data_IF_647842395479
#
_entry.id   IF_647842395479
#
_cell.length_a   1.000
_cell.length_b   1.000
_cell.length_c   1.000
_cell.angle_alpha   90.00
_cell.angle_beta   90.00
_cell.angle_gamma   90.00
#
_symmetry.space_group_name_H-M   'P 1'
#
loop_
_entity.id
_entity.type
_entity.pdbx_description
1 polymer ?
#
# COMPACT_ATOMS: atom_id res chain seq x y z
N UNK A 1 -22.24 -44.31 12.40
CA UNK A 1 -23.59 -43.08 12.33
C UNK A 1 -23.58 -42.40 11.34
N UNK A 2 -24.98 -43.39 10.68
CA UNK A 2 -25.04 -42.62 9.24
C UNK A 2 -25.73 -41.37 9.11
N UNK A 3 -25.67 -40.47 8.38
CA UNK A 3 -26.66 -39.34 8.10
C UNK A 3 -26.64 -39.29 6.30
N UNK A 4 -28.39 -40.00 5.96
CA UNK A 4 -28.77 -39.58 4.62
C UNK A 4 -28.81 -38.23 4.92
N UNK A 5 -28.59 -37.58 3.61
CA UNK A 5 -29.70 -36.40 2.70
C UNK A 5 -29.27 -36.97 1.25
N UNK A 6 -30.70 -37.20 1.02
CA UNK A 6 -30.79 -37.37 -0.73
C UNK A 6 -30.86 -35.67 -1.07
N UNK A 7 -30.57 -35.79 -2.07
CA UNK A 7 -31.13 -34.60 -3.21
C UNK A 7 -30.76 -35.17 -5.15
N UNK A 8 -32.02 -35.66 -5.02
CA UNK A 8 -32.47 -36.07 -6.34
C UNK A 8 -32.45 -35.17 -7.73
N UNK A 9 -31.59 -35.25 -8.31
CA UNK A 9 -31.79 -34.57 -10.01
C UNK A 9 -32.16 -35.39 -11.07
N UNK A 10 -33.85 -34.67 -11.22
CA UNK A 10 -34.03 -35.14 -12.56
C UNK A 10 -33.47 -35.42 -14.08
N UNK A 11 -33.48 -35.50 -14.65
CA UNK A 11 -32.58 -36.10 -15.87
C UNK A 11 -33.24 -34.82 -16.84
N UNK A 12 -32.32 -34.54 -17.59
CA UNK A 12 -32.11 -33.51 -18.91
C UNK A 12 -33.00 -34.69 -20.31
N UNK A 13 -34.43 -34.22 -20.52
CA UNK A 13 -34.68 -34.81 -21.78
C UNK A 13 -34.32 -33.93 -22.77
N UNK A 14 -33.60 -34.47 -24.46
CA UNK A 14 -33.43 -33.72 -25.29
C UNK A 14 -34.46 -33.30 -26.43
N UNK A 15 -34.19 -32.08 -26.87
CA UNK A 15 -34.89 -31.79 -28.32
C UNK A 15 -36.23 -31.25 -28.46
N UNK A 16 -36.41 -30.21 -28.58
CA UNK A 16 -37.36 -30.00 -30.05
C UNK A 16 -37.26 -28.46 -30.58
N UNK A 17 -36.70 -28.57 -32.39
CA UNK A 17 -37.22 -27.34 -32.84
C UNK A 17 -36.34 -25.62 -32.84
N UNK A 18 -35.39 -26.11 -33.80
CA UNK A 18 -34.95 -24.54 -34.32
C UNK A 18 -36.52 -24.00 -34.98
N UNK A 19 -36.69 -23.13 -34.66
CA UNK A 19 -37.62 -22.29 -35.55
C UNK A 19 -36.59 -20.86 -36.02
N UNK A 20 -36.28 -20.26 -36.72
CA UNK A 20 -35.83 -19.12 -37.35
C UNK A 20 -36.47 -18.24 -37.14
N UNK A 21 -36.15 -17.05 -36.62
CA UNK A 21 -37.15 -15.70 -35.96
C UNK A 21 -35.93 -14.41 -36.31
N UNK A 22 -36.53 -13.78 -36.95
CA UNK A 22 -34.99 -12.61 -37.64
C UNK A 22 -34.71 -11.81 -36.71
N UNK A 23 -32.99 -11.49 -37.22
CA UNK A 23 -32.39 -10.69 -36.32
C UNK A 23 -33.11 -8.95 -35.94
N UNK A 24 -34.00 -9.04 -34.84
CA UNK A 24 -34.48 -7.76 -33.91
C UNK A 24 -33.54 -7.35 -33.13
N UNK A 25 -32.60 -6.28 -33.88
CA UNK A 25 -31.55 -5.75 -33.05
C UNK A 25 -31.66 -5.07 -31.81
N UNK A 26 -31.64 -6.46 -30.65
CA UNK A 26 -31.46 -6.11 -29.15
C UNK A 26 -29.90 -4.96 -29.37
N UNK A 27 -29.79 -3.94 -29.37
CA UNK A 27 -28.87 -3.11 -28.54
C UNK A 27 -29.41 -2.26 -27.86
N UNK A 28 -28.39 -3.31 -26.76
CA UNK A 28 -28.90 -2.48 -25.11
C UNK A 28 -28.80 -1.01 -25.30
N UNK A 29 -29.57 -0.31 -24.41
CA UNK A 29 -30.34 1.47 -24.39
C UNK A 29 -28.46 1.82 -24.02
N UNK A 30 -28.21 2.78 -24.52
CA UNK A 30 -26.92 3.40 -24.69
C UNK A 30 -27.12 3.84 -23.12
N UNK A 31 -26.51 3.32 -22.60
CA UNK A 31 -26.20 4.46 -21.18
C UNK A 31 -26.21 5.68 -21.38
N UNK A 32 -27.40 6.50 -19.96
CA UNK A 32 -27.16 7.78 -20.55
C UNK A 32 -26.88 8.54 -20.65
N UNK A 33 -27.52 9.93 -21.24
CA UNK A 33 -26.80 10.94 -21.56
C UNK A 33 -25.67 11.34 -20.34
N UNK A 34 -24.27 12.21 -20.86
CA UNK A 34 -23.31 12.50 -20.08
C UNK A 34 -23.91 13.44 -19.09
N UNK A 35 -24.41 13.48 -17.84
CA UNK A 35 -25.14 14.79 -17.06
C UNK A 35 -24.33 15.33 -17.18
N UNK A 36 -25.31 16.94 -17.55
CA UNK A 36 -24.68 18.13 -18.34
C UNK A 36 -24.18 19.11 -16.93
N UNK A 37 -23.03 19.05 -16.36
CA UNK A 37 -23.04 19.64 -14.99
C UNK A 37 -22.62 21.34 -15.54
N UNK A 38 -23.72 22.14 -14.57
CA UNK A 38 -23.49 23.00 -14.37
C UNK A 38 -22.54 23.74 -13.47
N UNK A 39 -21.51 25.18 -13.20
CA UNK A 39 -20.68 25.29 -12.28
C UNK A 39 -21.52 25.94 -10.96
N UNK A 40 -21.19 25.60 -10.08
CA UNK A 40 -22.08 26.15 -8.32
C UNK A 40 -21.01 26.71 -7.74
N UNK A 41 -21.20 27.61 -7.05
CA UNK A 41 -20.22 28.43 -6.10
C UNK A 41 -20.28 27.40 -4.57
N UNK A 42 -19.58 27.18 -4.29
CA UNK A 42 -19.60 25.85 -2.90
C UNK A 42 -18.35 27.14 -2.04
N UNK A 43 -19.50 27.49 -0.65
CA UNK A 43 -18.34 28.00 0.86
C UNK A 43 -18.41 26.78 1.57
N UNK A 44 -16.87 27.31 2.44
CA UNK A 44 -17.13 25.89 3.64
C UNK A 44 -16.83 27.05 4.74
N UNK A 45 -18.22 26.27 5.85
CA UNK A 45 -18.52 27.22 6.78
C UNK A 45 -17.20 27.60 7.69
N UNK A 46 -17.25 29.10 7.33
CA UNK A 46 -16.03 29.95 8.22
C UNK A 46 -15.57 29.49 10.00
N UNK A 47 -16.95 29.31 10.50
CA UNK A 47 -16.94 28.83 11.71
C UNK A 47 -16.26 27.01 11.92
N UNK A 48 -16.52 25.91 11.17
CA UNK A 48 -15.92 25.17 11.15
C UNK A 48 -14.21 25.05 10.91
N UNK A 49 -13.63 25.85 9.72
CA UNK A 49 -12.38 25.82 9.28
C UNK A 49 -11.57 26.82 10.21
N UNK A 50 -12.05 27.98 11.55
CA UNK A 50 -11.36 28.06 12.37
C UNK A 50 -11.02 26.96 13.51
N UNK A 51 -12.03 26.15 13.43
CA UNK A 51 -12.08 24.62 14.62
C UNK A 51 -11.27 23.28 13.57
N UNK A 52 -10.64 23.74 12.80
CA UNK A 52 -9.68 23.00 11.75
C UNK A 52 -7.89 23.31 11.82
N UNK A 53 -8.00 24.47 12.72
CA UNK A 53 -6.66 25.10 13.27
C UNK A 53 -6.04 25.44 11.61
N UNK A 54 -6.83 25.79 10.84
CA UNK A 54 -6.19 26.64 9.26
C UNK A 54 -6.18 27.66 9.18
N UNK A 55 -4.72 28.54 9.40
CA UNK A 55 -4.62 29.51 9.36
C UNK A 55 -5.29 30.48 8.12
N UNK A 56 -5.62 31.54 8.52
CA UNK A 56 -6.51 32.87 8.15
C UNK A 56 -6.21 32.88 6.55
N UNK A 57 -4.63 32.69 6.38
CA UNK A 57 -4.50 33.07 4.71
C UNK A 57 -4.80 31.89 3.88
N UNK A 58 -5.37 30.49 4.99
CA UNK A 58 -5.26 29.25 3.48
C UNK A 58 -6.91 29.20 3.59
N UNK A 59 -7.88 29.87 4.67
CA UNK A 59 -9.25 30.56 4.56
C UNK A 59 -9.70 30.66 2.92
N UNK A 60 -8.82 32.21 2.07
CA UNK A 60 -9.17 32.73 1.23
C UNK A 60 -9.56 31.66 -0.20
N UNK A 61 -8.12 31.07 0.11
CA UNK A 61 -8.53 29.73 -0.78
C UNK A 61 -9.62 28.71 -0.82
N UNK A 62 -9.87 28.55 0.21
CA UNK A 62 -11.28 27.60 0.43
C UNK A 62 -12.64 28.43 0.69
N UNK A 63 -12.69 29.56 0.68
CA UNK A 63 -13.87 30.58 0.41
C UNK A 63 -14.85 30.29 -0.90
N UNK A 64 -14.18 29.85 -1.88
CA UNK A 64 -14.89 29.81 -3.00
C UNK A 64 -13.96 28.73 -4.22
N UNK A 65 -14.73 27.77 -3.96
CA UNK A 65 -14.03 26.01 -4.43
C UNK A 65 -15.48 26.24 -5.47
N UNK A 66 -14.99 25.72 -6.93
CA UNK A 66 -15.83 25.47 -8.03
C UNK A 66 -16.60 24.00 -7.96
N UNK A 67 -17.97 23.55 -7.70
CA UNK A 67 -18.40 22.66 -7.45
C UNK A 67 -19.28 23.02 -8.51
N UNK A 68 -19.85 21.19 -9.33
CA UNK A 68 -20.94 21.11 -10.10
C UNK A 68 -22.14 20.59 -9.79
N UNK A 69 -23.13 20.75 -10.20
CA UNK A 69 -24.59 20.41 -10.13
C UNK A 69 -25.24 19.66 -11.16
N UNK A 70 -25.93 18.55 -11.17
CA UNK A 70 -26.28 17.68 -12.46
C UNK A 70 -27.59 17.88 -12.23
N UNK A 71 -28.47 17.68 -13.28
CA UNK A 71 -29.78 18.05 -13.57
C UNK A 71 -31.09 17.38 -12.32
N UNK A 72 -30.57 16.52 -11.35
CA UNK A 72 -31.43 15.97 -10.26
C UNK A 72 -30.95 16.92 -9.27
N UNK A 73 -30.22 17.99 -9.06
CA UNK A 73 -29.42 18.52 -8.13
C UNK A 73 -28.85 18.14 -7.37
N UNK A 74 -27.91 17.03 -7.64
CA UNK A 74 -26.74 16.02 -6.77
C UNK A 74 -25.61 17.17 -7.21
N UNK A 75 -24.94 18.05 -6.24
CA UNK A 75 -23.51 18.43 -5.80
C UNK A 75 -22.40 17.72 -5.90
N UNK A 76 -21.78 18.12 -6.69
CA UNK A 76 -20.13 17.29 -6.87
C UNK A 76 -19.42 18.46 -6.65
N UNK A 77 -18.30 17.80 -5.46
CA UNK A 77 -17.95 18.45 -4.43
C UNK A 77 -16.25 18.05 -5.42
N UNK A 78 -14.79 19.68 -5.90
CA UNK A 78 -13.95 18.78 -6.32
C UNK A 78 -12.90 18.23 -5.35
N UNK A 79 -11.96 17.33 -5.66
CA UNK A 79 -11.50 16.20 -4.26
C UNK A 79 -10.55 17.13 -3.50
N UNK A 80 -10.06 17.83 -4.32
CA UNK A 80 -8.94 18.51 -3.92
C UNK A 80 -9.49 19.82 -2.47
N UNK A 81 -10.47 19.53 -2.43
CA UNK A 81 -11.34 20.28 -1.09
C UNK A 81 -11.04 19.29 -0.23
N UNK A 82 -11.85 17.91 -0.49
CA UNK A 82 -11.42 16.73 0.66
C UNK A 82 -9.77 17.12 1.25
N UNK A 83 -8.81 16.58 0.06
CA UNK A 83 -7.38 17.12 0.23
C UNK A 83 -6.90 17.80 1.41
N UNK A 84 -7.80 19.05 0.87
CA UNK A 84 -6.86 20.49 1.42
C UNK A 84 -7.57 20.42 2.76
N UNK A 85 -8.47 20.06 3.25
CA UNK A 85 -9.44 19.76 4.89
C UNK A 85 -9.48 19.24 5.53
N UNK A 86 -9.00 17.55 4.95
CA UNK A 86 -8.74 16.83 5.21
C UNK A 86 -7.32 16.04 5.19
N UNK A 87 -6.21 15.77 6.23
CA UNK A 87 -5.37 15.71 6.24
C UNK A 87 -4.95 14.36 5.91
N UNK A 88 -6.16 13.05 6.10
CA UNK A 88 -6.05 11.52 6.22
C UNK A 88 -6.69 11.31 4.95
N UNK A 89 -6.73 12.34 4.35
CA UNK A 89 -7.68 11.70 2.68
C UNK A 89 -6.53 11.67 1.67
N UNK A 90 -6.47 10.75 1.01
CA UNK A 90 -5.94 10.47 -0.12
C UNK A 90 -6.32 9.94 -1.79
N UNK A 91 -6.33 10.15 -2.28
CA UNK A 91 -6.92 9.85 -3.50
C UNK A 91 -6.24 9.88 -5.06
N UNK A 92 -5.99 8.79 -5.85
CA UNK A 92 -4.94 8.67 -6.82
C UNK A 92 -6.19 8.07 -8.39
N UNK A 93 -5.76 8.69 -9.40
CA UNK A 93 -6.63 8.23 -10.56
C UNK A 93 -5.44 7.22 -10.96
N UNK A 94 -5.69 5.91 -10.80
CA UNK A 94 -5.65 4.51 -11.25
C UNK A 94 -5.56 4.12 -12.69
N UNK A 95 -4.85 4.40 -13.45
CA UNK A 95 -4.46 3.95 -14.91
C UNK A 95 -4.33 2.40 -15.11
N UNK A 96 -5.16 1.89 -15.79
CA UNK A 96 -4.67 0.38 -15.73
C UNK A 96 -3.18 -0.05 -16.91
N UNK A 97 -3.17 -0.79 -16.72
CA UNK A 97 -2.99 -1.47 -17.65
C UNK A 97 -3.06 -2.66 -17.64
N UNK A 98 -3.77 -2.34 -19.29
CA UNK A 98 -4.26 -3.37 -19.95
C UNK A 98 -5.78 -3.94 -19.93
N UNK A 99 -6.94 -3.46 -20.84
CA UNK A 99 -7.89 -3.60 -20.67
C UNK A 99 -8.96 -3.77 -19.75
N UNK A 100 -9.15 -2.33 -19.11
CA UNK A 100 -9.87 -2.19 -17.70
C UNK A 100 -10.16 -0.34 -17.63
N UNK A 101 -11.18 -0.35 -17.69
CA UNK A 101 -12.20 1.22 -17.38
C UNK A 101 -10.99 2.12 -16.18
N UNK A 102 -10.34 3.30 -16.31
CA UNK A 102 -9.60 4.23 -15.45
C UNK A 102 -10.72 4.35 -14.35
N UNK A 103 -10.09 4.47 -12.99
CA UNK A 103 -10.87 4.76 -11.78
C UNK A 103 -10.14 5.55 -10.78
N UNK A 104 -10.90 6.18 -10.06
CA UNK A 104 -10.38 7.22 -9.28
C UNK A 104 -10.17 6.18 -7.80
N UNK A 105 -9.26 6.27 -7.10
CA UNK A 105 -9.34 5.33 -5.72
C UNK A 105 -9.60 6.71 -4.92
N UNK A 106 -9.89 6.46 -3.76
CA UNK A 106 -10.09 6.98 -2.26
C UNK A 106 -9.49 6.34 -1.21
N UNK A 107 -8.55 6.58 -0.53
CA UNK A 107 -8.55 6.09 0.57
C UNK A 107 -8.93 7.11 1.65
N UNK A 108 -9.55 7.01 2.96
CA UNK A 108 -10.02 7.26 4.00
C UNK A 108 -8.94 7.64 5.10
N UNK A 109 -7.76 6.37 4.93
CA UNK A 109 -6.46 6.02 5.95
C UNK A 109 -5.88 5.27 5.45
N UNK A 110 -4.60 5.61 5.50
CA UNK A 110 -3.41 4.89 4.88
C UNK A 110 -3.00 3.72 5.42
N UNK A 111 -2.84 3.39 6.45
CA UNK A 111 -2.78 2.37 7.04
C UNK A 111 -3.07 0.84 7.31
N UNK A 112 -2.94 -0.02 6.92
CA UNK A 112 -3.54 -1.44 7.07
C UNK A 112 -3.44 -2.47 8.12
N UNK A 113 -3.88 -3.33 8.13
CA UNK A 113 -4.31 -4.49 9.15
C UNK A 113 -3.80 -5.53 8.94
N UNK A 114 -2.78 -6.16 9.20
CA UNK A 114 -2.04 -7.48 9.06
C UNK A 114 -3.11 -8.39 9.79
N UNK A 115 -3.59 -9.55 9.02
CA UNK A 115 -4.45 -10.54 9.43
C UNK A 115 -3.77 -11.84 10.10
N UNK A 116 -2.54 -12.07 8.99
CA UNK A 116 -1.95 -13.64 9.23
C UNK A 116 -0.80 -13.24 10.44
N UNK A 117 -0.76 -12.44 11.01
CA UNK A 117 -0.09 -12.31 12.32
C UNK A 117 -0.54 -13.11 13.79
N UNK A 118 -1.45 -14.28 13.67
CA UNK A 118 -1.80 -15.06 14.79
C UNK A 118 -0.36 -15.55 15.70
N UNK A 119 -0.84 -14.45 17.03
CA UNK A 119 0.49 -15.28 18.10
C UNK A 119 0.82 -16.45 18.19
N UNK A 120 1.44 -16.88 17.88
CA UNK A 120 1.98 -17.87 17.89
C UNK A 120 3.12 -18.63 19.31
N UNK A 121 3.01 -17.57 20.07
CA UNK A 121 4.06 -17.54 21.04
C UNK A 121 5.35 -16.73 20.89
N UNK A 122 6.33 -17.26 22.25
CA UNK A 122 7.34 -15.95 22.40
C UNK A 122 8.25 -16.20 21.46
N UNK A 123 8.33 -17.16 20.56
CA UNK A 123 9.28 -18.01 20.11
C UNK A 123 9.09 -17.23 18.52
N UNK A 124 7.70 -16.79 18.15
CA UNK A 124 6.97 -16.70 16.92
C UNK A 124 7.38 -15.36 16.64
N UNK A 125 7.14 -15.08 15.16
CA UNK A 125 7.35 -13.33 14.70
C UNK A 125 6.59 -12.36 15.44
N UNK A 126 7.31 -11.54 16.05
CA UNK A 126 6.61 -10.42 16.75
C UNK A 126 5.49 -9.38 16.02
N UNK A 127 4.18 -9.97 16.12
CA UNK A 127 3.21 -9.01 15.18
C UNK A 127 3.42 -9.06 14.18
N UNK A 128 2.68 -7.87 13.21
CA UNK A 128 3.57 -7.91 12.04
C UNK A 128 4.98 -7.39 11.86
N UNK A 129 5.84 -7.53 12.36
CA UNK A 129 7.34 -6.68 12.69
C UNK A 129 7.99 -7.22 10.96
N UNK A 130 7.73 -8.33 10.63
CA UNK A 130 8.37 -8.77 9.68
C UNK A 130 8.34 -7.85 8.48
N UNK A 131 7.23 -7.32 7.97
CA UNK A 131 6.93 -6.39 7.20
C UNK A 131 7.50 -4.92 7.45
N UNK A 132 8.45 -5.01 8.42
CA UNK A 132 9.05 -3.12 8.71
C UNK A 132 10.62 -3.51 7.80
N UNK A 133 10.36 -2.61 7.59
CA UNK A 133 12.08 -2.26 6.93
C UNK A 133 12.77 -0.85 8.06
N UNK A 134 12.99 -1.27 8.90
CA UNK A 134 13.54 -0.17 10.40
C UNK A 134 14.19 0.24 9.96
N UNK A 135 15.88 0.13 9.13
CA UNK A 135 16.90 0.51 8.33
C UNK A 135 16.75 1.49 7.71
N UNK A 136 15.36 1.85 6.45
CA UNK A 136 15.42 2.27 5.57
C UNK A 136 14.22 3.86 6.50
N UNK A 137 14.25 4.06 7.64
CA UNK A 137 13.37 5.01 8.24
C UNK A 137 14.75 5.93 7.96
N UNK A 138 13.42 7.17 7.30
CA UNK A 138 14.57 8.60 7.66
C UNK A 138 15.15 8.86 8.89
N UNK A 139 14.71 8.24 9.61
CA UNK A 139 15.38 8.78 11.17
C UNK A 139 16.72 7.47 11.64
N UNK A 140 16.81 6.67 10.78
CA UNK A 140 18.08 5.88 11.06
C UNK A 140 19.24 6.72 10.40
N UNK A 141 20.00 6.66 10.96
CA UNK A 141 21.30 7.66 9.99
C UNK A 141 22.02 6.51 9.05
N UNK A 142 22.30 5.25 9.91
CA UNK A 142 23.34 4.18 9.59
C UNK A 142 22.90 3.31 10.72
N UNK A 143 23.36 2.07 10.25
CA UNK A 143 23.67 1.38 10.86
C UNK A 143 25.33 1.18 11.17
N UNK A 144 25.39 1.06 12.86
CA UNK A 144 27.13 1.10 13.04
C UNK A 144 27.75 0.14 12.96
N UNK A 145 29.10 0.28 12.64
CA UNK A 145 30.09 -0.57 12.18
C UNK A 145 30.21 -1.49 13.28
N UNK A 146 30.73 -0.68 14.50
CA UNK A 146 31.05 -1.09 15.99
C UNK A 146 30.06 -2.07 16.70
N UNK A 147 28.63 -1.47 16.61
CA UNK A 147 27.68 -1.83 17.11
C UNK A 147 27.08 -2.92 16.98
N UNK A 148 26.65 -2.91 14.66
CA UNK A 148 25.34 -3.54 14.26
C UNK A 148 24.33 -3.27 14.50
N UNK A 149 23.95 -2.15 14.99
CA UNK A 149 22.81 -1.53 15.48
C UNK A 149 22.05 -0.16 14.73
N UNK A 150 21.12 0.33 14.38
CA UNK A 150 20.75 1.56 14.37
C UNK A 150 21.24 2.45 14.81
N UNK A 151 21.33 3.95 14.33
CA UNK A 151 21.72 4.85 15.04
C UNK A 151 20.84 5.77 14.88
N UNK A 152 19.99 6.33 15.75
CA UNK A 152 19.07 7.68 15.51
C UNK A 152 19.13 8.94 15.50
N UNK A 153 18.51 9.26 14.73
CA UNK A 153 18.42 10.99 14.79
C UNK A 153 16.98 11.44 15.45
N UNK A 154 15.93 10.58 15.57
CA UNK A 154 14.90 10.88 16.07
C UNK A 154 14.73 12.24 16.90
N UNK A 155 15.29 12.58 17.79
CA UNK A 155 15.10 13.90 18.45
C UNK A 155 16.60 14.96 18.55
N UNK A 156 17.73 14.35 17.42
CA UNK A 156 18.59 15.11 17.62
C UNK A 156 19.66 14.58 16.43
N UNK A 157 20.20 15.18 15.63
CA UNK A 157 20.83 15.62 14.50
C UNK A 157 22.42 14.65 14.41
N UNK A 158 23.09 14.70 15.66
CA UNK A 158 24.11 13.80 16.23
C UNK A 158 24.38 12.25 16.14
N UNK A 159 23.01 11.88 16.18
CA UNK A 159 23.07 10.55 16.39
C UNK A 159 23.19 10.11 17.58
N UNK A 160 22.16 9.11 17.68
CA UNK A 160 22.36 8.00 19.04
C UNK A 160 21.76 7.08 19.04
N UNK A 161 22.05 5.94 20.26
CA UNK A 161 21.73 4.54 20.10
C UNK A 161 20.24 4.63 20.84
N UNK A 162 19.16 4.45 20.16
CA UNK A 162 18.15 4.31 20.74
C UNK A 162 17.35 3.24 20.72
N UNK A 163 17.54 2.33 22.07
CA UNK A 163 16.51 1.54 22.42
C UNK A 163 15.74 0.72 21.62
N UNK A 164 14.39 1.66 21.63
CA UNK A 164 13.37 0.85 21.06
C UNK A 164 13.42 0.87 19.26
N UNK A 165 14.52 1.37 19.03
CA UNK A 165 14.95 1.42 17.27
C UNK A 165 15.44 0.24 16.92
N UNK A 166 16.34 0.06 18.09
CA UNK A 166 17.10 -1.39 17.88
C UNK A 166 16.36 -2.59 18.67
N UNK A 167 15.38 -2.53 19.35
CA UNK A 167 14.60 -3.69 19.44
C UNK A 167 13.71 -3.97 18.13
N UNK A 168 13.38 -2.86 17.72
CA UNK A 168 12.17 -2.96 16.46
C UNK A 168 13.00 -3.53 15.39
N UNK A 169 14.12 -2.94 15.15
CA UNK A 169 15.48 -3.57 13.96
C UNK A 169 15.99 -5.09 14.36
N UNK A 170 16.05 -5.67 15.70
CA UNK A 170 16.05 -7.02 15.61
C UNK A 170 14.96 -8.25 16.10
N UNK A 171 13.57 -7.31 15.73
CA UNK A 171 12.25 -7.94 16.08
C UNK A 171 11.42 -8.14 14.62
N UNK A 172 12.14 -7.34 13.88
CA UNK A 172 11.73 -7.42 12.55
C UNK A 172 12.39 -8.00 11.92
N UNK A 173 14.29 -8.33 11.74
CA UNK A 173 14.62 -9.23 10.95
C UNK A 173 14.49 -11.19 11.53
N UNK A 174 14.40 -10.86 13.18
CA UNK A 174 14.13 -11.76 13.34
C UNK A 174 12.44 -12.53 12.94
N UNK A 175 11.35 -12.01 12.67
CA UNK A 175 10.40 -12.08 11.96
C UNK A 175 10.35 -12.18 10.91
N UNK A 176 11.45 -11.61 9.58
CA UNK A 176 12.16 -11.77 8.48
C UNK A 176 12.35 -13.55 8.12
N UNK A 177 13.17 -13.56 9.24
CA UNK A 177 13.87 -15.05 9.36
C UNK A 177 13.38 -15.77 9.36
N UNK A 178 12.15 -15.97 9.96
CA UNK A 178 11.51 -16.97 10.48
C UNK A 178 10.17 -17.03 9.08
N UNK A 179 9.88 -15.92 8.34
CA UNK A 179 8.85 -16.04 6.76
C UNK A 179 9.49 -16.52 5.73
N UNK A 180 10.78 -15.78 6.07
CA UNK A 180 12.13 -16.55 4.92
C UNK A 180 12.21 -18.00 4.99
N UNK A 181 11.96 -19.27 3.88
CA UNK A 181 12.17 -20.53 4.12
C UNK A 181 13.77 -19.55 3.98
N UNK A 182 14.81 -20.15 4.51
CA UNK A 182 15.88 -18.97 4.37
C UNK A 182 16.96 -20.39 3.58
N UNK A 183 16.77 -19.88 2.02
CA UNK A 183 17.47 -20.24 1.18
C UNK A 183 18.00 -19.25 0.24
N UNK A 184 19.12 -18.57 1.43
CA UNK A 184 19.43 -17.36 0.58
C UNK A 184 20.16 -18.09 -0.31
N UNK A 185 20.40 -17.39 -1.37
CA UNK A 185 21.41 -18.09 -2.22
C UNK A 185 22.87 -17.76 -1.73
N UNK A 186 23.75 -18.19 -1.19
CA UNK A 186 24.95 -17.72 -0.32
C UNK A 186 26.06 -17.62 -1.81
N UNK A 187 26.68 -17.05 -1.83
CA UNK A 187 28.00 -17.44 -2.33
C UNK A 187 29.27 -17.56 -2.08
N UNK A 188 30.18 -18.51 -1.51
CA UNK A 188 31.38 -17.90 -0.97
C UNK A 188 32.45 -17.53 -1.63
N UNK A 189 32.76 -16.66 -1.14
CA UNK A 189 33.93 -15.89 -2.11
C UNK A 189 35.22 -16.59 -1.95
N UNK A 190 35.75 -16.77 -0.47
CA UNK A 190 37.22 -17.10 0.02
C UNK A 190 36.49 -18.43 0.97
N UNK A 191 37.51 -19.19 1.61
CA UNK A 191 37.26 -20.67 2.54
C UNK A 191 38.37 -20.60 3.17
N UNK A 192 39.36 -20.54 2.59
CA UNK A 192 41.01 -20.90 3.22
C UNK A 192 41.49 -22.37 3.28
N UNK A 193 40.05 -23.35 2.46
CA UNK A 193 40.92 -24.65 2.67
C UNK A 193 41.52 -25.18 1.34
N UNK A 194 42.40 -26.05 1.47
CA UNK A 194 43.29 -26.21 0.79
C UNK A 194 42.56 -26.71 -0.99
N UNK A 195 43.14 -26.42 -1.66
CA UNK A 195 42.44 -26.53 -3.23
C UNK A 195 41.45 -25.12 -3.90
N UNK A 196 40.87 -24.13 -2.89
CA UNK A 196 40.25 -23.08 -3.57
C UNK A 196 41.07 -22.22 -4.12
N UNK A 197 41.26 -21.90 -5.61
CA UNK A 197 41.84 -20.88 -6.59
C UNK A 197 41.35 -19.38 -5.73
N UNK A 198 41.80 -18.93 -5.11
CA UNK A 198 41.50 -17.49 -4.74
C UNK A 198 42.33 -16.86 -5.71
N UNK A 199 40.72 -15.38 -6.16
CA UNK A 199 41.29 -14.65 -7.17
C UNK A 199 41.53 -13.22 -6.62
N UNK A 200 42.71 -12.85 -5.57
CA UNK A 200 43.59 -12.23 -4.88
C UNK A 200 44.53 -11.55 -5.90
N UNK A 201 44.01 -10.09 -6.49
CA UNK A 201 45.17 -9.80 -6.70
C UNK A 201 46.18 -8.82 -6.21
N UNK A 202 47.07 -9.10 -5.57
CA UNK A 202 48.03 -8.71 -4.26
C UNK A 202 49.38 -7.86 -5.15
N UNK A 203 49.14 -6.35 -4.69
CA UNK A 203 50.35 -5.15 -4.46
C UNK A 203 52.00 -5.61 -4.13
N UNK A 204 52.26 -6.37 -5.01
CA UNK A 204 53.57 -7.28 -4.87
C UNK A 204 54.82 -6.07 -4.63
N UNK A 205 54.45 -5.00 -4.86
CA UNK A 205 55.81 -3.84 -4.96
C UNK A 205 56.22 -3.03 -3.24
N UNK A 206 55.01 -3.55 -2.30
CA UNK A 206 55.18 -3.58 -1.38
C UNK A 206 56.10 -4.06 0.07
N UNK A 207 55.74 -4.93 -0.30
CA UNK A 207 56.01 -6.25 0.31
C UNK A 207 57.90 -6.34 0.04
N UNK A 208 59.03 -5.45 0.91
CA UNK A 208 60.34 -5.40 0.65
C UNK A 208 60.48 -6.17 1.83
N UNK A 209 60.85 -7.75 1.68
CA UNK A 209 61.27 -8.86 2.84
C UNK A 209 62.92 -7.76 2.91
#
# INVERSE_FOLDING_TARGET
>A
MMINNNYIFPPVVSNQHFGSIPSSSCRPPIPAKKDSLSPLSCRVNQKVLENIGKASKSIKEIEAVECYQNQEKEVFIPFSLMKNTQDDVKGELIEKKIDKEPYFAIEFSYSRVFRDSIYKGPQGQFLYFGNFDVESRSRVLCISAGESVPVSSQWGIDGYLYPTQIAQYGLSHWSKALRSNISSNRTIFESGLPGATADWDGDTTRCRF
#
